data_IF_520033234323
#
_entry.id   IF_520033234323
#
_cell.length_a   1.000
_cell.length_b   1.000
_cell.length_c   1.000
_cell.angle_alpha   90.00
_cell.angle_beta   90.00
_cell.angle_gamma   90.00
#
_symmetry.space_group_name_H-M   'P 1'
#
loop_
_entity.id
_entity.type
_entity.pdbx_description
1 polymer ?
#
# COMPACT_ATOMS: atom_id res chain seq x y z
N UNK A 1 1.20 -23.82 -8.81
CA UNK A 1 0.87 -22.72 -9.36
C UNK A 1 0.00 -21.01 -8.08
N UNK A 2 -0.14 -20.17 -7.85
CA UNK A 2 -0.35 -19.02 -6.85
C UNK A 2 -1.75 -18.77 -8.10
N UNK A 3 -2.64 -19.15 -7.16
CA UNK A 3 -4.17 -18.82 -7.22
C UNK A 3 -4.09 -17.08 -7.92
N UNK A 4 -4.66 -17.37 -9.06
CA UNK A 4 -4.70 -15.66 -9.84
C UNK A 4 -5.63 -15.13 -9.65
N UNK A 5 -6.22 -14.54 -8.43
CA UNK A 5 -7.25 -13.58 -8.19
C UNK A 5 -7.11 -12.18 -9.11
N UNK A 6 -8.35 -12.67 -9.48
CA UNK A 6 -9.02 -11.16 -10.64
C UNK A 6 -9.10 -10.06 -9.85
N UNK A 7 -10.26 -10.73 -8.41
CA UNK A 7 -10.33 -9.49 -7.97
C UNK A 7 -9.33 -9.29 -6.83
N UNK A 8 -8.97 -8.38 -5.83
CA UNK A 8 -8.27 -7.53 -5.55
C UNK A 8 -8.31 -6.58 -4.52
N UNK A 9 -7.44 -5.98 -3.36
CA UNK A 9 -7.82 -4.85 -2.98
C UNK A 9 -6.47 -4.26 -2.14
N UNK A 10 -6.21 -2.77 -1.97
CA UNK A 10 -4.91 -2.54 -1.38
C UNK A 10 -4.87 -2.87 -0.26
N UNK A 11 -5.82 -2.75 0.72
CA UNK A 11 -5.44 -3.68 1.80
C UNK A 11 -6.42 -2.76 3.32
N UNK A 12 -6.40 -1.48 2.93
CA UNK A 12 -6.53 -0.64 4.43
C UNK A 12 -8.43 -0.29 4.00
N UNK A 13 -9.32 -0.62 4.97
CA UNK A 13 -10.52 -0.09 5.10
C UNK A 13 -11.10 1.02 5.81
N UNK A 14 -11.77 1.77 5.57
CA UNK A 14 -12.63 2.79 6.72
C UNK A 14 -12.55 2.06 8.24
N UNK A 15 -12.31 3.32 8.93
CA UNK A 15 -12.16 3.00 10.26
C UNK A 15 -13.18 2.97 11.15
N UNK A 16 -14.20 2.14 11.69
CA UNK A 16 -15.42 2.60 12.08
C UNK A 16 -15.76 3.67 13.13
N UNK A 17 -16.56 4.64 13.52
CA UNK A 17 -16.76 5.54 14.27
C UNK A 17 -16.49 5.12 15.66
N UNK A 18 -16.92 4.06 15.85
CA UNK A 18 -16.52 2.99 17.49
C UNK A 18 -15.34 3.21 17.67
N UNK A 19 -14.35 2.54 16.42
CA UNK A 19 -12.81 2.39 16.90
C UNK A 19 -12.02 3.47 16.86
N UNK A 20 -12.62 4.75 16.26
CA UNK A 20 -11.84 6.20 16.35
C UNK A 20 -12.28 6.90 17.59
N UNK A 21 -13.41 6.60 18.57
CA UNK A 21 -13.53 7.23 19.38
C UNK A 21 -13.06 5.97 20.63
N UNK A 22 -13.00 4.55 20.51
CA UNK A 22 -12.18 3.78 21.14
C UNK A 22 -10.69 4.34 21.39
N UNK A 23 -10.47 4.63 20.46
CA UNK A 23 -8.63 5.06 20.20
C UNK A 23 -8.59 6.84 21.27
N UNK A 24 -9.46 7.67 20.78
CA UNK A 24 -9.57 8.69 21.72
C UNK A 24 -9.94 8.50 22.84
N UNK A 25 -10.48 7.57 23.19
CA UNK A 25 -11.14 7.42 25.18
C UNK A 25 -9.96 6.62 25.43
N UNK A 26 -8.95 5.84 24.57
CA UNK A 26 -7.60 5.69 25.35
C UNK A 26 -6.49 6.51 25.51
N UNK A 27 -6.56 7.38 24.53
CA UNK A 27 -5.65 8.20 24.71
C UNK A 27 -5.60 9.35 26.09
N UNK A 28 -7.15 9.38 26.25
CA UNK A 28 -7.27 10.49 27.43
C UNK A 28 -7.53 9.25 29.17
N UNK A 29 -7.50 7.57 28.68
CA UNK A 29 -6.67 7.38 29.61
C UNK A 29 -8.17 6.54 30.19
N UNK A 30 -9.89 6.82 29.47
CA UNK A 30 -10.84 6.38 29.72
C UNK A 30 -11.01 4.78 29.50
N UNK A 31 -10.45 4.49 28.28
CA UNK A 31 -10.62 3.29 27.51
C UNK A 31 -8.98 2.92 28.10
N UNK A 32 -8.77 1.13 28.73
CA UNK A 32 -7.38 0.69 28.63
C UNK A 32 -7.09 -0.08 26.92
N UNK A 33 -5.70 -0.52 27.28
CA UNK A 33 -5.28 -1.19 26.19
C UNK A 33 -5.86 -2.65 25.70
N UNK A 34 -6.31 -3.18 26.83
CA UNK A 34 -7.45 -4.32 26.17
C UNK A 34 -8.57 -4.57 25.86
N UNK A 35 -9.46 -3.22 26.53
CA UNK A 35 -10.96 -2.43 26.15
C UNK A 35 -10.37 -1.60 24.75
N UNK A 36 -9.24 -1.59 24.66
CA UNK A 36 -9.31 -0.93 22.81
C UNK A 36 -9.09 -1.84 22.06
N UNK A 37 -8.16 -2.97 22.50
CA UNK A 37 -8.46 -4.20 21.45
C UNK A 37 -9.76 -5.19 21.35
N UNK A 38 -10.63 -5.02 22.03
CA UNK A 38 -11.64 -5.98 22.00
C UNK A 38 -12.63 -5.26 20.95
N UNK A 39 -12.66 -3.46 21.03
CA UNK A 39 -13.34 -2.76 19.77
C UNK A 39 -12.83 -3.02 18.46
N UNK A 40 -11.55 -3.05 18.83
CA UNK A 40 -10.21 -3.12 17.40
C UNK A 40 -10.91 -4.72 16.81
N UNK A 41 -10.77 -5.31 17.28
CA UNK A 41 -10.67 -7.15 17.50
C UNK A 41 -12.41 -7.39 16.23
N UNK A 42 -13.37 -6.60 17.38
CA UNK A 42 -15.02 -6.35 17.06
C UNK A 42 -15.00 -5.78 15.50
N UNK A 43 -14.62 -4.89 15.42
CA UNK A 43 -14.19 -4.35 13.96
C UNK A 43 -13.68 -4.99 12.84
N UNK A 44 -12.59 -5.66 13.00
CA UNK A 44 -12.11 -6.39 11.99
C UNK A 44 -12.91 -7.42 11.44
N UNK A 45 -13.49 -8.34 12.58
CA UNK A 45 -14.22 -9.40 12.43
C UNK A 45 -15.89 -9.00 11.40
N UNK A 46 -16.25 -7.61 11.68
CA UNK A 46 -17.17 -6.48 10.45
C UNK A 46 -16.50 -7.23 9.46
N UNK A 47 -15.26 -6.83 9.56
CA UNK A 47 -14.83 -6.25 7.95
C UNK A 47 -14.22 -7.21 7.60
N UNK A 48 -14.44 -8.27 7.91
CA UNK A 48 -13.74 -9.57 7.54
C UNK A 48 -14.96 -10.53 6.85
N UNK A 49 -16.11 -9.86 7.68
CA UNK A 49 -17.58 -10.53 7.13
C UNK A 49 -17.98 -9.64 5.98
N UNK A 50 -18.04 -8.12 5.87
CA UNK A 50 -18.29 -7.22 4.73
C UNK A 50 -17.94 -7.74 3.47
N UNK A 51 -16.39 -8.36 3.71
CA UNK A 51 -15.27 -8.89 2.57
C UNK A 51 -15.94 -10.31 1.83
N UNK A 52 -16.40 -10.77 2.83
CA UNK A 52 -16.95 -12.27 2.45
C UNK A 52 -18.23 -12.13 1.56
N UNK A 53 -19.17 -11.13 2.13
CA UNK A 53 -20.83 -10.74 1.56
C UNK A 53 -20.29 -10.78 0.23
N UNK A 54 -19.49 -9.55 -0.08
CA UNK A 54 -19.13 -8.93 -1.29
C UNK A 54 -18.16 -9.77 -1.71
N UNK A 55 -17.97 -10.59 -1.43
CA UNK A 55 -16.92 -11.59 -2.71
C UNK A 55 -15.59 -12.08 -2.60
N UNK A 56 -14.94 -10.85 -1.74
CA UNK A 56 -13.71 -10.80 -2.01
C UNK A 56 -12.85 -11.88 -1.97
N UNK A 57 -11.97 -12.17 -2.85
CA UNK A 57 -11.38 -13.56 -2.90
C UNK A 57 -10.12 -13.78 -2.07
N UNK A 58 -9.57 -12.33 -1.63
CA UNK A 58 -8.62 -11.93 -0.67
C UNK A 58 -8.83 -11.23 0.47
N UNK A 59 -8.58 -11.45 2.01
CA UNK A 59 -8.65 -10.96 2.78
C UNK A 59 -7.93 -9.88 3.64
N UNK A 60 -8.21 -8.82 3.88
CA UNK A 60 -7.35 -8.39 5.12
C UNK A 60 -7.99 -8.28 6.22
N UNK A 61 -7.53 -7.13 7.27
CA UNK A 61 -7.77 -6.91 8.51
C UNK A 61 -8.54 -5.63 8.37
N UNK A 62 -8.41 -5.11 6.82
CA UNK A 62 -8.88 -3.23 6.95
C UNK A 62 -7.43 -2.39 7.51
N UNK A 63 -6.41 -2.67 8.14
CA UNK A 63 -5.52 -2.30 8.76
C UNK A 63 -6.23 -1.44 9.79
N UNK A 64 -7.01 -1.91 10.66
CA UNK A 64 -8.00 -1.09 11.43
C UNK A 64 -7.30 -0.75 12.83
N UNK A 65 -6.26 -1.80 13.03
CA UNK A 65 -5.53 -1.59 14.62
C UNK A 65 -5.09 0.12 13.89
N UNK A 66 -4.27 -0.18 12.54
CA UNK A 66 -3.41 1.26 12.15
C UNK A 66 -3.46 2.66 12.24
N UNK A 67 -3.05 3.39 12.50
CA UNK A 67 -3.52 4.84 12.59
C UNK A 67 -3.02 5.18 11.27
N UNK A 68 -2.02 4.82 10.21
CA UNK A 68 -1.67 5.36 9.05
C UNK A 68 -1.19 3.86 8.27
N UNK A 69 -0.37 3.67 7.48
CA UNK A 69 -0.15 2.47 7.18
C UNK A 69 1.02 2.63 7.24
N UNK A 70 1.67 3.49 8.06
CA UNK A 70 3.35 3.08 8.44
C UNK A 70 3.02 2.98 9.87
N UNK A 71 2.33 2.83 10.60
CA UNK A 71 1.89 2.73 11.89
C UNK A 71 2.75 1.72 12.52
N UNK A 72 2.51 0.69 11.86
CA UNK A 72 2.61 -0.48 12.71
C UNK A 72 4.52 -0.42 12.51
N UNK A 73 5.37 -0.02 11.91
CA UNK A 73 6.62 -0.41 11.33
C UNK A 73 7.32 1.05 13.22
N UNK A 74 6.77 1.87 12.31
CA UNK A 74 6.83 3.20 13.70
C UNK A 74 6.74 2.68 15.05
N UNK A 75 6.13 1.60 15.61
CA UNK A 75 5.61 0.92 16.83
C UNK A 75 6.51 -0.17 16.94
N UNK A 76 6.80 -0.85 16.05
CA UNK A 76 7.83 -1.63 16.32
C UNK A 76 9.26 -2.11 16.57
N UNK A 77 9.35 -0.71 15.95
CA UNK A 77 10.99 -0.03 16.01
C UNK A 77 11.52 1.06 16.60
N UNK A 78 12.39 1.08 17.33
CA UNK A 78 13.09 1.96 18.48
C UNK A 78 14.29 2.80 17.44
N UNK A 79 14.21 4.55 17.55
CA UNK A 79 14.91 5.12 17.08
C UNK A 79 14.44 6.38 16.13
N UNK A 80 12.54 6.07 15.81
CA UNK A 80 12.58 6.78 15.39
C UNK A 80 12.17 8.18 16.51
N UNK A 81 12.60 9.26 15.40
CA UNK A 81 11.82 10.59 16.19
C UNK A 81 10.73 11.34 15.74
N UNK A 82 9.72 11.87 15.63
CA UNK A 82 8.92 13.02 15.24
C UNK A 82 9.63 13.65 14.58
N UNK A 83 8.98 14.46 13.26
CA UNK A 83 9.49 15.13 12.43
C UNK A 83 8.11 15.82 11.53
N UNK A 84 8.15 17.16 11.33
CA UNK A 84 7.15 18.13 10.65
C UNK A 84 7.51 18.09 8.78
N UNK A 85 7.13 17.98 8.45
CA UNK A 85 7.08 18.04 6.95
C UNK A 85 6.03 18.77 6.41
N UNK A 86 5.74 19.62 5.84
CA UNK A 86 5.44 20.26 4.81
C UNK A 86 4.18 19.21 3.57
N UNK A 87 3.17 18.79 3.69
CA UNK A 87 2.92 18.06 2.84
C UNK A 87 1.55 18.95 1.47
N UNK A 88 2.37 18.81 0.34
CA UNK A 88 1.65 19.43 -0.88
C UNK A 88 0.12 18.09 -1.71
N UNK A 89 -1.13 18.58 -1.12
CA UNK A 89 -1.91 17.92 -1.22
C UNK A 89 -2.97 18.53 -2.69
N UNK A 90 -3.63 17.73 -3.72
CA UNK A 90 -4.68 17.94 -4.74
C UNK A 90 -5.56 17.54 -4.40
N UNK A 91 -6.48 18.14 -4.24
CA UNK A 91 -7.70 18.23 -3.78
C UNK A 91 -8.55 17.63 -5.05
N UNK A 92 -10.29 17.21 -4.85
CA UNK A 92 -10.89 16.70 -5.66
C UNK A 92 -11.66 18.07 -6.68
N UNK A 93 -11.55 19.07 -6.57
CA UNK A 93 -11.89 20.38 -7.03
C UNK A 93 -10.48 20.80 -8.35
N UNK A 94 -9.32 19.96 -8.38
CA UNK A 94 -7.67 20.49 -8.68
C UNK A 94 -7.17 21.23 -7.48
N UNK A 95 -7.85 22.24 -6.48
CA UNK A 95 -6.91 23.09 -6.18
C UNK A 95 -6.13 22.30 -5.27
N UNK A 96 -4.73 23.05 -4.30
CA UNK A 96 -4.02 22.55 -3.50
C UNK A 96 -3.90 23.02 -2.45
N UNK A 97 -3.62 22.25 -1.86
CA UNK A 97 -3.91 22.64 0.04
C UNK A 97 -1.94 22.46 0.49
N UNK A 98 -1.28 23.19 1.10
CA UNK A 98 -0.15 22.66 1.79
C UNK A 98 -0.48 22.98 3.53
N UNK A 99 -0.50 21.51 3.94
CA UNK A 99 -0.37 20.92 5.36
C UNK A 99 0.85 20.89 5.58
N UNK A 100 1.17 21.17 7.51
CA UNK A 100 1.75 20.15 8.48
C UNK A 100 1.49 18.86 8.78
N UNK A 101 2.21 17.85 7.75
CA UNK A 101 1.97 16.83 8.66
C UNK A 101 3.46 15.86 9.13
N UNK A 102 2.62 15.83 10.37
CA UNK A 102 3.72 14.51 10.92
C UNK A 102 4.24 13.08 10.39
N UNK A 103 5.77 13.57 10.21
CA UNK A 103 6.46 12.28 10.04
C UNK A 103 7.32 11.96 11.05
N UNK A 104 7.80 10.52 11.00
CA UNK A 104 8.60 9.59 11.65
C UNK A 104 9.86 9.74 10.59
N UNK A 105 11.12 9.94 11.49
CA UNK A 105 12.50 10.05 10.87
C UNK A 105 13.27 9.21 11.35
N UNK A 106 14.52 9.02 11.12
CA UNK A 106 15.66 8.06 11.89
C UNK A 106 16.00 9.57 12.82
N UNK A 107 16.17 9.06 14.08
CA UNK A 107 16.82 9.76 15.18
C UNK A 107 17.98 8.98 16.44
N UNK A 108 18.32 7.96 15.20
CA UNK A 108 19.37 6.77 16.25
C UNK A 108 19.06 5.82 15.27
N UNK A 109 20.30 5.24 15.28
CA UNK A 109 20.15 3.58 15.33
C UNK A 109 18.50 2.65 15.14
N UNK A 110 18.40 2.13 14.17
CA UNK A 110 16.64 1.29 14.03
C UNK A 110 17.55 0.05 15.05
N UNK A 111 16.26 -0.30 16.48
CA UNK A 111 16.31 -1.21 16.41
C UNK A 111 14.64 -2.00 16.62
N UNK A 112 14.82 -3.20 15.84
CA UNK A 112 13.84 -4.04 15.97
C UNK A 112 12.81 -4.39 17.57
N UNK A 113 12.10 -3.85 18.27
CA UNK A 113 11.54 -4.34 19.47
C UNK A 113 10.56 -5.00 19.81
N UNK A 114 9.40 -5.06 18.57
CA UNK A 114 8.26 -6.88 18.12
C UNK A 114 8.48 -7.12 16.99
N UNK A 115 7.21 -7.71 16.39
CA UNK A 115 7.14 -8.00 14.92
C UNK A 115 6.05 -7.05 14.84
N UNK A 116 6.52 -6.44 13.56
CA UNK A 116 5.63 -5.22 12.78
C UNK A 116 4.42 -5.78 12.48
N UNK A 117 3.74 -7.17 12.33
CA UNK A 117 2.86 -7.31 11.28
C UNK A 117 2.18 -8.75 12.08
N UNK A 118 2.62 -9.47 12.94
CA UNK A 118 2.63 -10.78 13.45
C UNK A 118 1.51 -10.89 14.54
N UNK A 119 0.59 -9.59 14.76
CA UNK A 119 -0.27 -10.16 15.95
C UNK A 119 -1.29 -9.82 14.76
N UNK A 120 -0.74 -9.20 13.51
CA UNK A 120 -2.11 -9.05 13.01
C UNK A 120 -2.38 -10.60 11.89
N UNK A 121 -1.07 -10.91 11.73
CA UNK A 121 -1.11 -12.20 10.71
C UNK A 121 -1.57 -13.35 11.73
N UNK A 122 -1.52 -13.44 13.15
CA UNK A 122 -2.14 -14.49 14.30
C UNK A 122 -3.34 -14.31 14.07
N UNK A 123 -4.13 -12.63 13.53
CA UNK A 123 -5.51 -12.73 13.77
C UNK A 123 -5.90 -13.26 13.17
N UNK A 124 -5.67 -12.83 11.54
CA UNK A 124 -6.35 -13.11 10.40
C UNK A 124 -6.27 -14.52 9.90
N UNK A 125 -4.96 -15.21 10.47
CA UNK A 125 -5.05 -16.93 10.38
C UNK A 125 -5.74 -17.37 11.18
N UNK A 126 -6.30 -17.05 12.07
CA UNK A 126 -7.50 -17.40 13.40
C UNK A 126 -9.34 -17.05 12.24
N UNK A 127 -8.91 -15.90 11.75
CA UNK A 127 -10.63 -15.36 11.88
C UNK A 127 -10.97 -15.17 10.15
N UNK A 128 -9.96 -15.40 9.58
CA UNK A 128 -10.11 -14.98 7.79
C UNK A 128 -10.85 -16.23 7.29
N UNK A 129 -11.95 -15.62 6.47
CA UNK A 129 -12.88 -16.92 5.72
C UNK A 129 -12.04 -17.66 4.69
N UNK A 130 -11.28 -16.73 4.48
CA UNK A 130 -10.18 -17.54 3.00
C UNK A 130 -8.61 -17.70 3.11
N UNK A 131 -8.16 -17.23 2.18
CA UNK A 131 -6.54 -16.56 1.69
C UNK A 131 -6.38 -14.70 2.18
N UNK A 132 -5.35 -14.55 2.55
CA UNK A 132 -5.57 -13.40 3.42
C UNK A 132 -4.28 -12.45 2.97
N UNK A 133 -4.08 -10.92 2.95
CA UNK A 133 -2.78 -10.80 2.76
C UNK A 133 -2.27 -9.99 4.15
N UNK A 134 -0.81 -9.63 3.90
CA UNK A 134 -0.25 -8.32 5.04
C UNK A 134 0.11 -7.48 3.97
N UNK A 135 0.10 -6.64 4.50
CA UNK A 135 0.43 -5.50 3.85
C UNK A 135 1.07 -4.41 4.91
N UNK A 136 2.65 -3.90 4.34
CA UNK A 136 3.69 -3.28 4.73
C UNK A 136 4.47 -2.65 4.11
N UNK A 137 4.82 -1.10 4.69
CA UNK A 137 5.60 -0.23 3.75
C UNK A 137 6.91 -0.84 3.26
N UNK A 138 7.44 -0.39 2.13
CA UNK A 138 8.32 -0.65 1.70
C UNK A 138 9.59 0.01 1.95
N UNK A 139 10.62 -0.72 2.49
CA UNK A 139 11.78 0.29 2.75
C UNK A 139 12.37 1.42 2.19
N UNK A 140 12.25 1.12 0.80
CA UNK A 140 12.77 2.41 0.17
C UNK A 140 12.06 3.69 0.26
N UNK A 141 10.90 3.38 0.38
CA UNK A 141 9.71 4.41 0.64
C UNK A 141 10.34 5.22 1.98
N UNK A 142 10.16 4.00 2.77
CA UNK A 142 10.67 4.54 4.46
C UNK A 142 12.00 5.05 4.49
N UNK A 143 12.45 5.09 3.86
CA UNK A 143 14.24 5.27 3.70
C UNK A 143 14.13 6.90 2.69
N UNK A 144 13.60 7.33 1.49
CA UNK A 144 12.96 8.36 1.03
C UNK A 144 12.28 9.22 1.99
N UNK A 145 11.38 8.87 2.96
CA UNK A 145 10.82 9.96 3.77
C UNK A 145 11.13 10.42 4.91
N UNK A 146 12.19 9.23 5.24
CA UNK A 146 12.48 9.26 6.81
C UNK A 146 13.90 9.33 6.76
N UNK A 147 15.00 9.85 6.10
CA UNK A 147 15.85 10.30 6.01
C UNK A 147 16.39 11.80 5.85
N UNK A 148 16.55 12.32 7.05
CA UNK A 148 16.64 13.69 7.26
C UNK A 148 18.49 14.92 7.44
N UNK A 149 18.48 15.21 6.86
CA UNK A 149 19.96 15.94 7.17
C UNK A 149 19.65 17.01 8.42
N UNK A 150 20.81 16.82 9.05
CA UNK A 150 21.03 17.18 10.01
C UNK A 150 20.20 16.77 11.77
N UNK A 151 19.84 15.35 11.18
CA UNK A 151 18.71 14.87 12.12
C UNK A 151 19.22 13.38 12.22
N UNK A 152 19.42 12.75 10.76
CA UNK A 152 19.41 11.33 10.46
C UNK A 152 20.84 11.03 10.45
N UNK A 153 21.66 11.75 9.84
CA UNK A 153 22.84 11.51 9.82
C UNK A 153 24.00 11.63 10.66
N UNK A 154 23.23 12.36 11.76
CA UNK A 154 24.16 12.04 13.34
C UNK A 154 24.23 10.41 13.69
N UNK A 155 22.89 9.78 13.19
CA UNK A 155 22.98 7.76 13.18
C UNK A 155 23.59 7.20 11.94
N UNK A 156 23.09 7.58 11.01
CA UNK A 156 23.71 6.78 9.65
C UNK A 156 23.96 8.23 8.63
N UNK A 157 25.20 7.70 8.26
CA UNK A 157 26.43 8.69 7.43
C UNK A 157 25.52 8.57 6.09
N UNK A 158 25.21 7.64 5.44
CA UNK A 158 24.05 8.44 4.57
C UNK A 158 23.03 7.76 4.27
N UNK A 159 21.64 7.76 3.42
CA UNK A 159 20.37 6.98 3.13
C UNK A 159 20.58 5.61 3.13
N UNK A 160 21.81 5.23 2.71
CA UNK A 160 21.94 3.94 1.90
C UNK A 160 22.21 2.65 2.72
N UNK A 161 22.94 3.56 4.33
CA UNK A 161 22.96 2.38 5.90
C UNK A 161 21.62 2.59 6.61
N UNK A 162 21.19 3.99 5.96
CA UNK A 162 19.69 3.75 6.87
C UNK A 162 18.53 2.79 6.44
N UNK A 163 18.68 2.40 4.84
CA UNK A 163 18.07 1.60 4.40
C UNK A 163 18.40 0.18 4.80
N UNK A 164 19.89 -0.03 4.73
CA UNK A 164 20.23 -1.36 4.70
C UNK A 164 19.57 -1.73 6.26
N UNK A 165 19.50 -1.23 7.48
CA UNK A 165 19.00 -1.45 8.64
C UNK A 165 17.06 -1.59 8.16
N UNK A 166 16.96 -0.99 7.87
CA UNK A 166 15.28 -1.01 7.35
C UNK A 166 14.96 -2.53 6.57
N UNK A 167 16.00 -2.81 5.50
CA UNK A 167 15.37 -4.00 5.01
C UNK A 167 15.81 -5.26 5.54
N UNK A 168 16.76 -4.90 6.42
CA UNK A 168 17.31 -6.45 7.46
C UNK A 168 15.82 -6.67 8.39
N UNK A 169 15.21 -5.57 9.05
CA UNK A 169 13.82 -5.44 9.66
C UNK A 169 12.85 -5.97 8.87
N UNK A 170 12.42 -5.79 7.94
CA UNK A 170 11.26 -6.02 7.15
C UNK A 170 11.88 -7.13 6.49
N UNK A 171 13.13 -7.71 6.04
CA UNK A 171 13.32 -9.14 5.54
C UNK A 171 13.12 -10.29 6.64
N UNK A 172 13.42 -9.76 7.96
CA UNK A 172 13.10 -10.52 9.01
C UNK A 172 11.59 -10.84 9.36
N UNK A 173 10.70 -9.98 8.86
CA UNK A 173 9.15 -9.98 9.40
C UNK A 173 9.04 -10.82 8.01
N UNK A 174 9.02 -10.67 7.13
CA UNK A 174 8.67 -11.14 5.64
C UNK A 174 8.88 -12.89 5.76
N UNK A 175 10.23 -12.92 6.20
CA UNK A 175 10.65 -14.54 6.50
C UNK A 175 9.63 -15.15 7.52
N UNK A 176 9.39 -14.41 8.88
CA UNK A 176 8.44 -15.23 10.01
C UNK A 176 7.63 -15.29 9.11
N UNK A 177 7.08 -14.18 8.22
CA UNK A 177 5.15 -14.16 8.18
C UNK A 177 5.17 -15.91 7.07
N UNK A 178 5.90 -15.65 6.27
CA UNK A 178 6.04 -17.01 5.24
C UNK A 178 6.16 -18.10 6.47
N UNK A 179 6.97 -18.27 7.16
CA UNK A 179 7.26 -19.74 8.12
C UNK A 179 5.85 -19.70 8.93
N UNK A 180 4.94 -18.57 8.93
CA UNK A 180 3.54 -19.28 9.85
C UNK A 180 2.68 -19.25 9.35
N UNK A 181 2.98 -19.32 7.54
CA UNK A 181 1.83 -19.60 6.65
C UNK A 181 0.97 -18.69 5.94
N UNK A 182 1.72 -17.47 6.15
CA UNK A 182 1.31 -16.30 5.23
C UNK A 182 1.31 -16.15 4.24
N UNK A 183 0.60 -16.06 2.76
CA UNK A 183 0.82 -16.94 1.52
C UNK A 183 0.45 -15.21 0.21
N UNK A 184 0.43 -14.50 0.80
CA UNK A 184 0.52 -13.02 0.05
C UNK A 184 1.01 -12.23 0.84
N UNK A 185 2.00 -11.52 0.54
CA UNK A 185 2.93 -10.47 1.65
C UNK A 185 2.88 -9.15 0.82
N UNK A 186 2.25 -7.81 0.69
CA UNK A 186 2.20 -6.88 -0.04
C UNK A 186 3.11 -5.44 0.62
N UNK A 187 4.29 -5.29 -0.33
CA UNK A 187 4.80 -4.17 0.11
C UNK A 187 4.01 -2.87 -0.79
N UNK A 188 4.02 -1.58 -0.26
CA UNK A 188 3.45 -0.15 -0.25
C UNK A 188 4.43 0.95 -0.21
N UNK A 189 4.27 1.54 -1.02
CA UNK A 189 4.70 3.25 -1.98
C UNK A 189 6.18 3.13 -2.05
N UNK A 190 6.69 1.63 -2.64
CA UNK A 190 8.33 1.49 -3.13
C UNK A 190 7.91 2.40 -3.95
N UNK A 191 7.61 2.70 -4.87
CA UNK A 191 8.61 3.97 -6.39
C UNK A 191 7.17 4.81 -6.61
N UNK A 192 6.44 5.26 -5.44
CA UNK A 192 5.50 6.04 -5.62
C UNK A 192 6.77 7.68 -5.67
N UNK A 193 8.08 7.81 -5.11
CA UNK A 193 8.51 9.02 -5.55
C UNK A 193 9.15 9.45 -7.41
N UNK A 194 8.62 8.28 -8.11
CA UNK A 194 9.33 8.23 -9.16
C UNK A 194 7.87 8.25 -10.18
N UNK A 195 6.84 8.34 -9.53
CA UNK A 195 5.64 8.69 -10.82
C UNK A 195 5.61 10.19 -11.10
N UNK A 196 5.29 10.45 -12.41
CA UNK A 196 5.07 11.25 -13.31
C UNK A 196 5.78 12.66 -12.62
N UNK A 197 5.49 13.55 -11.94
CA UNK A 197 6.43 14.76 -11.39
C UNK A 197 6.72 14.54 -10.46
N UNK A 198 6.64 13.76 -9.96
CA UNK A 198 7.08 13.42 -8.16
C UNK A 198 8.84 12.68 -8.90
N UNK A 199 9.24 11.98 -9.87
CA UNK A 199 10.41 12.10 -10.04
C UNK A 199 11.28 12.76 -10.44
N UNK A 200 11.27 14.12 -10.04
CA UNK A 200 11.91 15.39 -10.18
C UNK A 200 12.46 15.42 -8.56
N UNK A 201 11.57 15.43 -7.65
CA UNK A 201 12.27 15.50 -6.18
C UNK A 201 12.91 14.28 -5.81
N UNK A 202 12.76 12.89 -6.41
CA UNK A 202 14.36 11.73 -6.39
C UNK A 202 15.19 12.45 -6.82
N UNK A 203 15.24 12.83 -7.83
CA UNK A 203 16.15 13.19 -8.12
C UNK A 203 17.14 14.77 -7.27
N UNK A 204 16.81 15.32 -7.46
CA UNK A 204 16.40 16.85 -6.23
C UNK A 204 17.40 16.21 -4.76
N UNK A 205 16.58 15.07 -4.08
CA UNK A 205 17.12 14.69 -3.03
C UNK A 205 18.74 14.18 -2.75
N UNK A 206 18.58 13.15 -3.95
CA UNK A 206 20.00 12.38 -4.19
C UNK A 206 21.04 13.10 -4.96
N UNK A 207 20.94 13.98 -5.44
CA UNK A 207 21.92 14.28 -5.95
C UNK A 207 22.92 13.66 -7.26
N UNK A 208 22.21 12.60 -7.45
CA UNK A 208 22.92 11.25 -8.65
C UNK A 208 21.66 11.20 -9.58
N UNK A 209 21.80 10.95 -11.00
CA UNK A 209 20.83 10.48 -11.98
C UNK A 209 19.74 9.97 -11.53
N UNK A 210 18.60 10.20 -12.14
CA UNK A 210 17.18 9.27 -11.39
C UNK A 210 17.02 8.00 -11.89
N UNK A 211 18.08 7.53 -12.66
CA UNK A 211 18.10 6.03 -13.35
C UNK A 211 18.98 5.30 -12.47
N UNK A 212 19.89 5.67 -11.85
CA UNK A 212 20.99 5.04 -11.11
C UNK A 212 19.97 4.71 -9.46
N UNK A 213 19.64 6.07 -9.00
CA UNK A 213 18.85 6.05 -7.47
C UNK A 213 18.00 5.06 -7.81
N UNK A 214 16.88 5.14 -8.66
CA UNK A 214 15.78 4.11 -9.34
C UNK A 214 16.35 2.76 -9.35
N UNK A 215 17.83 2.16 -9.79
CA UNK A 215 18.02 0.87 -9.82
C UNK A 215 18.69 0.17 -8.52
N UNK A 216 19.44 1.22 -8.23
CA UNK A 216 19.42 1.28 -6.50
C UNK A 216 18.59 0.84 -5.70
N UNK A 217 17.30 1.36 -6.12
CA UNK A 217 16.47 1.01 -5.18
C UNK A 217 15.40 -0.27 -5.35
N UNK A 218 15.59 -0.47 -6.71
CA UNK A 218 15.03 -1.50 -7.39
C UNK A 218 16.01 -3.14 -6.87
N UNK A 219 17.12 -2.92 -6.79
CA UNK A 219 17.86 -4.01 -6.57
C UNK A 219 17.84 -3.94 -5.09
N UNK A 220 17.85 -3.11 -4.13
CA UNK A 220 17.23 -3.00 -2.79
C UNK A 220 15.96 -3.49 -2.32
N UNK A 221 14.79 -3.52 -3.01
CA UNK A 221 13.65 -4.01 -2.76
C UNK A 221 13.84 -5.27 -3.25
N UNK A 222 14.45 -5.90 -4.60
CA UNK A 222 15.01 -7.27 -4.94
C UNK A 222 15.30 -8.00 -3.78
N UNK A 223 15.83 -7.76 -3.24
CA UNK A 223 16.93 -8.29 -2.22
C UNK A 223 16.08 -9.09 -1.39
N UNK A 224 14.61 -8.19 -0.74
CA UNK A 224 13.92 -8.78 0.06
C UNK A 224 12.87 -10.32 -0.22
N UNK A 225 12.66 -9.84 -1.67
CA UNK A 225 11.95 -11.41 -2.26
C UNK A 225 12.73 -12.13 -2.55
N UNK A 226 13.73 -11.86 -3.04
CA UNK A 226 15.22 -12.93 -3.21
C UNK A 226 15.51 -14.00 -2.01
N UNK A 227 15.30 -13.12 -0.85
CA UNK A 227 15.70 -14.06 0.25
C UNK A 227 13.81 -14.69 0.80
N UNK A 228 13.20 -14.72 -0.10
CA UNK A 228 12.13 -15.75 0.39
C UNK A 228 11.86 -16.87 -0.50
N UNK A 229 11.04 -17.70 0.08
CA UNK A 229 10.74 -19.01 -0.94
C UNK A 229 9.63 -18.83 -2.32
N UNK A 230 9.66 -19.12 -2.86
CA UNK A 230 8.55 -18.40 -4.27
C UNK A 230 7.29 -19.25 -4.21
N UNK A 231 7.54 -20.46 -4.10
CA UNK A 231 6.33 -21.80 -4.17
C UNK A 231 5.65 -21.17 -2.78
N UNK A 232 4.20 -21.07 -2.99
CA UNK A 232 2.99 -21.07 -2.56
C UNK A 232 3.08 -19.25 -1.71
N UNK A 233 3.80 -18.15 -2.07
CA UNK A 233 3.49 -17.16 -1.49
C UNK A 233 3.83 -15.91 -3.42
N UNK A 234 2.61 -15.15 -2.78
CA UNK A 234 2.55 -14.45 -3.64
C UNK A 234 3.20 -12.87 -3.04
N UNK A 235 3.89 -12.34 -3.69
CA UNK A 235 4.86 -11.10 -3.57
C UNK A 235 4.05 -9.42 -4.77
N UNK A 236 3.70 -9.02 -3.82
CA UNK A 236 3.19 -7.89 -4.60
C UNK A 236 3.49 -6.37 -4.13
N UNK A 237 3.83 -5.36 -5.34
CA UNK A 237 4.07 -3.91 -4.81
C UNK A 237 2.68 -2.85 -5.38
N UNK A 238 2.23 -2.43 -4.70
CA UNK A 238 1.27 -1.27 -4.44
C UNK A 238 2.25 -0.28 -4.72
N UNK A 239 2.25 1.09 -5.80
CA UNK A 239 2.30 1.69 -6.35
C UNK A 239 1.26 2.95 -6.03
N UNK A 240 1.46 3.68 -4.54
CA UNK A 240 0.38 4.72 -4.54
C UNK A 240 0.99 5.97 -5.34
N UNK A 241 -0.48 6.99 -5.41
CA UNK A 241 -0.01 8.52 -5.59
C UNK A 241 -0.34 9.27 -4.48
N UNK A 242 -0.44 9.20 -2.95
CA UNK A 242 -0.81 9.39 -1.67
C UNK A 242 -2.26 9.52 -1.81
N UNK A 243 -2.92 9.04 -0.61
CA UNK A 243 -4.22 8.93 0.06
C UNK A 243 -4.46 9.50 1.48
N UNK A 244 -5.27 10.54 1.39
CA UNK A 244 -5.81 11.31 2.98
C UNK A 244 -6.96 12.24 2.55
N UNK A 245 -7.47 11.68 3.15
CA UNK A 245 -9.59 12.29 3.03
C UNK A 245 -9.75 12.90 1.65
N UNK A 246 -9.75 12.02 1.05
CA UNK A 246 -9.68 12.33 -0.89
C UNK A 246 -8.59 13.15 -1.57
N UNK A 247 -7.38 13.42 -0.72
CA UNK A 247 -6.60 14.15 -1.63
C UNK A 247 -6.17 13.17 -1.71
N UNK A 248 -4.60 13.45 -3.14
CA UNK A 248 -3.28 13.06 -3.52
C UNK A 248 -2.20 13.82 -3.32
N UNK A 249 -1.11 13.48 -3.73
CA UNK A 249 0.34 14.16 -4.08
C UNK A 249 1.09 14.06 -4.75
N UNK A 250 0.66 12.57 -6.06
CA UNK A 250 1.31 12.98 -7.37
C UNK A 250 0.52 12.68 -8.27
N UNK A 251 0.72 13.07 -9.51
CA UNK A 251 0.20 12.93 -10.42
C UNK A 251 0.79 12.25 -12.03
N UNK A 252 0.41 12.04 -13.09
CA UNK A 252 1.46 11.37 -13.88
C UNK A 252 1.35 10.17 -14.43
N UNK A 253 2.37 9.82 -15.74
CA UNK A 253 1.89 8.14 -15.52
C UNK A 253 3.25 7.56 -15.12
N UNK A 254 3.32 6.33 -15.49
CA UNK A 254 4.03 5.46 -15.04
C UNK A 254 5.68 5.30 -15.70
N UNK A 255 5.97 5.67 -16.98
CA UNK A 255 6.64 6.11 -18.03
C UNK A 255 7.70 6.41 -17.29
N UNK A 256 8.15 7.26 -16.39
CA UNK A 256 9.31 7.57 -16.29
C UNK A 256 10.03 6.31 -15.02
N UNK A 257 9.45 5.17 -14.55
CA UNK A 257 9.56 4.14 -14.31
C UNK A 257 9.61 2.80 -14.74
N UNK A 258 8.47 2.84 -15.43
CA UNK A 258 8.11 1.11 -16.31
C UNK A 258 8.81 0.71 -16.42
N UNK A 259 9.59 1.05 -17.37
CA UNK A 259 10.37 -0.12 -18.04
C UNK A 259 11.74 -0.94 -17.16
N UNK A 260 12.25 0.23 -16.10
CA UNK A 260 13.03 -0.47 -15.34
C UNK A 260 11.98 -1.36 -13.95
N UNK A 261 11.19 -0.47 -13.06
CA UNK A 261 10.23 -1.28 -12.48
C UNK A 261 9.76 -2.20 -12.89
N UNK A 262 8.95 -2.69 -13.78
CA UNK A 262 7.73 -3.70 -14.28
C UNK A 262 8.52 -4.47 -14.98
N UNK A 263 9.92 -4.49 -15.67
CA UNK A 263 10.78 -5.40 -16.25
C UNK A 263 11.28 -6.00 -14.94
N UNK A 264 12.34 -5.68 -14.13
CA UNK A 264 13.06 -6.49 -13.15
C UNK A 264 12.85 -6.38 -11.61
N UNK A 265 11.85 -5.89 -10.96
CA UNK A 265 11.21 -6.29 -9.64
C UNK A 265 10.55 -7.42 -9.94
N UNK A 266 11.34 -8.27 -8.53
CA UNK A 266 10.94 -9.43 -8.70
C UNK A 266 9.74 -9.86 -7.67
N UNK A 267 8.40 -9.15 -7.99
CA UNK A 267 6.87 -9.33 -7.69
C UNK A 267 6.24 -10.13 -8.57
N UNK A 268 5.14 -10.71 -7.74
CA UNK A 268 4.31 -11.59 -9.20
C UNK A 268 3.27 -10.50 -9.34
N UNK A 269 2.66 -9.24 -8.43
CA UNK A 269 1.32 -8.55 -8.51
C UNK A 269 2.01 -7.53 -8.20
N UNK A 270 1.57 -6.03 -9.23
CA UNK A 270 1.86 -4.60 -8.94
C UNK A 270 0.21 -4.30 -9.06
N UNK A 271 -0.06 -3.79 -8.03
CA UNK A 271 -1.17 -3.10 -8.02
C UNK A 271 -1.05 -1.49 -8.17
N UNK A 272 -1.68 -0.96 -8.90
CA UNK A 272 -1.43 0.41 -9.66
C UNK A 272 -2.63 1.07 -9.93
N UNK A 273 -2.56 2.69 -9.35
CA UNK A 273 -3.97 3.22 -9.46
C UNK A 273 -4.11 4.02 -10.73
N UNK A 274 -5.36 4.07 -11.84
CA UNK A 274 -5.57 3.73 -12.95
C UNK A 274 -6.89 4.31 -13.03
N UNK A 275 -7.60 4.83 -12.02
CA UNK A 275 -8.94 5.53 -11.23
C UNK A 275 -9.12 6.80 -12.44
N UNK A 276 -8.18 7.78 -13.22
CA UNK A 276 -9.01 9.06 -13.71
C UNK A 276 -7.44 9.57 -14.36
N UNK A 277 -7.42 10.24 -15.53
CA UNK A 277 -6.80 11.22 -15.86
C UNK A 277 -5.32 11.46 -15.57
N UNK A 278 -5.38 11.64 -14.33
CA UNK A 278 -4.73 12.04 -13.41
C UNK A 278 -3.05 11.17 -13.49
N UNK A 279 -3.83 9.75 -13.83
CA UNK A 279 -2.62 8.59 -14.13
C UNK A 279 -2.19 8.04 -15.06
N UNK A 280 -2.52 9.04 -16.20
CA UNK A 280 -1.92 8.95 -18.03
C UNK A 280 -2.83 7.40 -18.26
N UNK A 281 -2.10 7.08 -19.22
CA UNK A 281 -2.80 6.20 -19.73
C UNK A 281 -1.96 4.32 -19.69
N UNK A 282 -2.30 3.40 -20.60
CA UNK A 282 -2.16 1.99 -20.31
C UNK A 282 -0.41 1.82 -21.13
N UNK A 283 0.04 2.64 -21.87
CA UNK A 283 0.88 2.59 -22.31
C UNK A 283 2.35 1.80 -21.83
N UNK A 284 2.71 1.51 -20.16
CA UNK A 284 3.65 1.55 -19.12
C UNK A 284 3.58 0.06 -19.18
N UNK A 285 2.37 -0.62 -19.55
CA UNK A 285 2.07 -1.70 -19.38
C UNK A 285 2.91 -2.84 -20.05
N UNK A 286 3.16 -2.31 -21.37
CA UNK A 286 4.10 -3.11 -22.25
C UNK A 286 5.20 -3.84 -21.33
N UNK A 287 5.89 -2.76 -20.79
CA UNK A 287 7.00 -3.38 -19.79
C UNK A 287 6.76 -4.29 -19.20
N UNK A 288 5.08 -5.02 -18.45
CA UNK A 288 5.50 -6.05 -17.61
C UNK A 288 5.26 -7.31 -18.15
N UNK A 289 6.72 -8.56 -17.69
CA UNK A 289 6.79 -9.47 -18.31
C UNK A 289 5.58 -10.48 -18.36
N UNK A 290 5.97 -11.72 -19.19
CA UNK A 290 4.78 -13.04 -18.74
C UNK A 290 4.86 -13.38 -17.26
N UNK A 291 3.83 -13.79 -16.68
CA UNK A 291 3.81 -14.61 -15.47
C UNK A 291 4.04 -13.60 -14.30
N UNK A 292 3.62 -12.61 -14.81
CA UNK A 292 3.24 -11.43 -13.51
C UNK A 292 1.93 -10.51 -13.64
N UNK A 293 1.14 -10.81 -12.84
CA UNK A 293 -0.15 -9.78 -12.30
C UNK A 293 -0.07 -8.15 -12.61
N UNK A 294 -0.87 -7.25 -12.87
CA UNK A 294 -1.03 -6.06 -12.84
C UNK A 294 -2.85 -6.36 -12.19
N UNK A 295 -2.87 -5.77 -10.94
CA UNK A 295 -4.17 -5.41 -10.24
C UNK A 295 -4.51 -4.05 -11.07
N UNK A 296 -5.62 -3.92 -11.82
CA UNK A 296 -5.59 -2.10 -11.95
C UNK A 296 -6.53 -1.36 -11.35
N UNK A 297 -6.24 -0.24 -10.32
CA UNK A 297 -7.02 0.42 -9.68
C UNK A 297 -8.13 1.30 -10.14
N UNK A 298 -8.99 0.69 -11.13
CA UNK A 298 -9.85 1.79 -11.78
C UNK A 298 -11.28 2.10 -11.21
N UNK A 299 -11.56 1.25 -9.94
CA UNK A 299 -12.66 2.19 -8.84
C UNK A 299 -12.05 3.17 -7.91
N UNK A 300 -12.33 4.61 -8.28
CA UNK A 300 -11.51 5.32 -6.43
C UNK A 300 -12.57 4.78 -5.90
N UNK A 301 -11.25 5.49 -4.78
CA UNK A 301 -11.85 5.26 -3.05
C UNK A 301 -11.54 6.77 -2.75
N UNK A 302 -11.66 7.70 -3.95
CA UNK A 302 -11.88 9.14 -3.31
C UNK A 302 -13.36 10.12 -3.08
N UNK A 303 -14.22 9.25 -3.44
CA UNK A 303 -15.95 9.84 -3.51
C UNK A 303 -16.73 8.76 -3.89
N UNK A 304 -18.19 8.84 -3.41
CA UNK A 304 -18.75 7.28 -3.05
C UNK A 304 -19.26 7.46 -4.19
N UNK A 305 -19.43 8.21 -5.72
CA UNK A 305 -20.24 7.84 -6.54
C UNK A 305 -19.52 5.95 -7.07
N UNK A 306 -20.34 5.27 -8.21
CA UNK A 306 -19.70 4.27 -8.36
C UNK A 306 -19.36 4.86 -9.79
N UNK A 307 -18.50 4.13 -10.72
CA UNK A 307 -17.94 3.77 -11.90
C UNK A 307 -19.06 3.31 -12.81
N UNK A 308 -19.20 3.71 -13.98
CA UNK A 308 -20.34 2.60 -15.10
C UNK A 308 -19.48 1.11 -15.05
N UNK A 309 -19.97 0.14 -15.28
CA UNK A 309 -19.61 -1.23 -15.73
C UNK A 309 -19.08 -1.09 -16.49
N UNK A 310 -19.95 -0.91 -17.38
CA UNK A 310 -19.17 -0.96 -18.60
C UNK A 310 -18.29 0.24 -19.20
N UNK A 311 -17.95 1.52 -18.70
CA UNK A 311 -17.00 1.73 -18.39
C UNK A 311 -15.78 1.47 -18.59
N UNK A 312 -15.36 0.49 -17.03
CA UNK A 312 -14.69 -0.49 -16.79
C UNK A 312 -14.00 -1.33 -17.68
N UNK A 313 -15.15 -2.09 -17.79
CA UNK A 313 -14.74 -2.86 -19.23
C UNK A 313 -13.89 -2.59 -20.10
N UNK A 314 -14.44 -1.34 -20.91
CA UNK A 314 -13.74 -0.55 -21.80
C UNK A 314 -12.27 -0.01 -21.44
N UNK A 315 -12.34 -0.16 -20.56
CA UNK A 315 -10.97 0.42 -20.19
C UNK A 315 -10.30 -1.04 -19.49
N UNK A 316 -10.30 -1.88 -19.05
CA UNK A 316 -9.94 -3.57 -19.51
C UNK A 316 -9.74 -3.50 -20.37
N UNK A 317 -11.06 -3.53 -21.60
CA UNK A 317 -10.09 -4.14 -22.99
C UNK A 317 -9.06 -2.70 -23.64
N UNK A 318 -9.34 -1.38 -22.97
CA UNK A 318 -8.19 -0.76 -23.53
C UNK A 318 -6.69 -0.98 -23.06
N UNK A 319 -6.71 -1.49 -21.53
CA UNK A 319 -5.34 -2.02 -21.08
C UNK A 319 -4.99 -3.21 -21.38
N UNK A 320 -6.03 -3.88 -22.01
CA UNK A 320 -5.62 -5.38 -22.74
C UNK A 320 -4.53 -5.48 -24.20
N UNK A 321 -4.37 -4.08 -24.67
CA UNK A 321 -3.75 -4.27 -25.87
C UNK A 321 -2.39 -3.93 -25.54
N UNK A 322 -2.04 -3.22 -24.19
CA UNK A 322 -0.46 -3.63 -23.84
C UNK A 322 -0.19 -5.06 -22.99
N UNK A 323 -0.95 -5.22 -22.17
CA UNK A 323 -0.58 -6.73 -21.80
C UNK A 323 -1.89 -7.42 -21.09
N UNK A 324 -1.74 -9.00 -22.15
CA UNK A 324 -2.69 -9.99 -22.08
C UNK A 324 -3.87 -10.08 -20.84
N UNK A 325 -4.78 -10.01 -21.00
CA UNK A 325 -6.09 -10.27 -20.17
C UNK A 325 -6.02 -11.06 -19.01
N UNK A 326 -5.06 -12.42 -19.26
CA UNK A 326 -4.82 -13.16 -18.29
C UNK A 326 -3.30 -12.69 -17.72
N UNK A 327 -3.14 -11.59 -17.73
CA UNK A 327 -2.26 -11.24 -16.51
C UNK A 327 -2.90 -9.77 -16.18
N UNK A 328 -4.19 -9.32 -16.23
CA UNK A 328 -5.21 -8.58 -15.62
C UNK A 328 -5.56 -9.26 -14.78
N UNK A 329 -6.05 -7.81 -13.50
CA UNK A 329 -6.98 -7.87 -12.01
C UNK A 329 -7.55 -6.78 -12.01
N UNK A 330 -8.53 -6.50 -11.51
CA UNK A 330 -9.48 -5.53 -11.09
C UNK A 330 -9.22 -5.14 -9.64
N UNK A 331 -8.72 -4.03 -9.18
CA UNK A 331 -8.98 -3.41 -7.80
C UNK A 331 -9.34 -2.16 -7.90
N UNK A 332 -10.24 -1.64 -6.32
CA UNK A 332 -10.05 -0.53 -5.91
C UNK A 332 -8.50 0.48 -6.42
N UNK A 333 -8.58 1.63 -6.44
CA UNK A 333 -7.14 2.47 -6.72
C UNK A 333 -6.43 2.43 -5.76
N UNK A 334 -6.71 2.33 -4.45
CA UNK A 334 -5.79 2.54 -3.47
C UNK A 334 -6.90 1.78 -2.14
N UNK A 335 -6.35 2.06 -0.95
CA UNK A 335 -7.42 1.91 0.18
C UNK A 335 -7.89 2.96 0.39
N UNK A 336 -9.18 2.34 1.29
CA UNK A 336 -10.10 3.66 1.44
C UNK A 336 -9.68 4.29 2.90
N UNK A 337 -8.78 3.87 3.57
CA UNK A 337 -8.28 5.01 4.64
C UNK A 337 -7.11 4.57 5.12
N UNK A 338 -5.87 5.32 3.99
CA UNK A 338 -4.33 5.14 4.21
C UNK A 338 -3.74 5.81 5.55
N UNK A 339 -4.67 6.48 6.19
CA UNK A 339 -4.87 7.33 7.88
C UNK A 339 -5.79 7.57 8.01
N UNK A 340 -6.11 7.48 9.78
CA UNK A 340 -7.05 6.68 10.67
C UNK A 340 -8.27 7.91 9.99
N UNK A 341 -8.45 9.29 9.75
CA UNK A 341 -8.99 10.12 9.13
C UNK A 341 -10.23 9.35 7.75
N UNK A 342 -9.47 8.54 7.33
CA UNK A 342 -10.29 7.75 5.71
C UNK A 342 -10.52 8.62 4.56
N UNK A 343 -10.76 8.42 3.83
CA UNK A 343 -11.58 9.05 2.54
C UNK A 343 -13.07 9.46 2.61
N UNK A 344 -13.33 10.82 2.13
CA UNK A 344 -14.73 11.57 2.26
C UNK A 344 -15.80 10.83 1.81
N UNK A 345 -16.06 9.32 2.33
CA UNK A 345 -16.97 8.29 1.96
C UNK A 345 -17.59 7.40 2.97
N UNK A 346 -18.82 7.06 2.47
CA UNK A 346 -19.39 6.40 3.73
C UNK A 346 -18.99 4.83 3.98
N UNK A 347 -19.17 3.71 4.68
CA UNK A 347 -18.51 2.58 4.96
C UNK A 347 -19.71 1.70 3.85
N UNK A 348 -20.88 2.35 3.55
CA UNK A 348 -22.25 1.94 2.37
C UNK A 348 -21.04 2.26 1.05
N UNK A 349 -20.74 3.32 0.56
CA UNK A 349 -20.06 3.90 -0.60
C UNK A 349 -19.24 2.25 -0.57
N UNK A 350 -18.02 2.52 -0.18
CA UNK A 350 -16.96 1.77 0.32
C UNK A 350 -17.14 -0.15 -0.17
N UNK A 351 -18.62 -0.49 0.46
CA UNK A 351 -18.55 -1.65 0.25
C UNK A 351 -19.25 -1.49 -1.23
N UNK A 352 -20.34 -0.76 -1.59
CA UNK A 352 -20.77 -0.59 -3.15
C UNK A 352 -19.85 -1.04 -4.19
N UNK A 353 -18.65 0.08 -3.57
CA UNK A 353 -17.53 -0.06 -4.46
C UNK A 353 -16.85 -1.39 -5.27
N UNK A 354 -16.54 -1.97 -3.62
CA UNK A 354 -16.47 -3.40 -3.98
C UNK A 354 -16.91 -4.37 -4.18
N UNK A 355 -18.40 -4.55 -3.88
CA UNK A 355 -19.31 -5.13 -5.06
C UNK A 355 -18.88 -4.89 -6.66
N UNK A 356 -19.11 -3.59 -6.82
CA UNK A 356 -18.95 -3.40 -8.20
C UNK A 356 -17.65 -3.75 -8.96
N UNK A 357 -16.25 -3.83 -8.17
CA UNK A 357 -15.10 -4.58 -8.17
C UNK A 357 -14.94 -5.74 -8.82
N UNK A 358 -16.05 -6.74 -7.91
CA UNK A 358 -16.00 -8.30 -8.03
C UNK A 358 -16.87 -8.10 -9.10
N UNK A 359 -18.38 -7.79 -9.09
CA UNK A 359 -19.25 -7.90 -10.11
C UNK A 359 -18.41 -7.67 -11.62
N UNK A 360 -18.09 -6.90 -11.57
CA UNK A 360 -17.18 -6.41 -12.87
C UNK A 360 -16.22 -7.45 -13.46
N UNK A 361 -15.24 -8.07 -12.37
CA UNK A 361 -14.68 -8.88 -12.29
C UNK A 361 -14.93 -10.68 -12.76
N UNK A 362 -16.28 -10.79 -12.36
CA UNK A 362 -17.62 -11.98 -12.53
C UNK A 362 -17.69 -11.68 -14.28
N UNK A 363 -17.99 -10.54 -14.92
CA UNK A 363 -18.34 -10.48 -15.81
C UNK A 363 -17.50 -10.33 -17.28
N UNK A 364 -16.12 -9.92 -16.94
CA UNK A 364 -15.21 -10.24 -17.60
C UNK A 364 -14.10 -11.74 -17.79
N UNK A 365 -13.88 -12.31 -16.34
CA UNK A 365 -13.38 -13.29 -16.16
C UNK A 365 -13.80 -14.87 -16.01
N UNK A 366 -15.17 -14.91 -15.85
CA UNK A 366 -16.49 -15.44 -15.16
C UNK A 366 -16.57 -16.18 -13.92
#
# INVERSE_FOLDING_TARGET
MADIFRVDQVGSLLRPVAVLKARASHIEGSVDADGLRVIEDQAILNALAMQREVGLPIFSDGEIRRDAWMSGLAAAVDGFTESHRLMHWTQLDGSTVDEPSLSKVAGSKLKQVRRLTGHEASFLKEHAPGPFKITMPSPVSIAASGYREGVTDIAYPDRAEFLTDLLDIVRGEMQALVKEGTSYIQLDEGFTGYVGDRSVYAVERAGRPIEEVLAADIAAENSLYDALPRDGVTLAMHVCRGNSRSRWVGSGSYDGMAEQVFSTLHVDRFLLEFDSDRSGGFEPLKYVPKGKTVVLGLVTTKHGELEDQDDLQRRLDEASKYLPLDQLALSPQCGFASVAAGNLLSEDDQRRKLELVVDTARKVWG
#
